data_IF_469128323686
#
_entry.id   IF_469128323686
#
_cell.length_a   1.000
_cell.length_b   1.000
_cell.length_c   1.000
_cell.angle_alpha   90.00
_cell.angle_beta   90.00
_cell.angle_gamma   90.00
#
_symmetry.space_group_name_H-M   'P 1'
#
loop_
_entity.id
_entity.type
_entity.pdbx_description
1 polymer ?
#
# COMPACT_ATOMS: atom_id res chain seq x y z
N UNK A 1 109.59 -29.26 -35.99
CA UNK A 1 109.72 -29.92 -34.28
C UNK A 1 110.20 -29.60 -33.28
N UNK A 2 108.93 -30.17 -32.72
CA UNK A 2 108.51 -29.63 -31.42
C UNK A 2 108.36 -28.00 -30.62
N UNK A 3 107.16 -27.77 -30.29
CA UNK A 3 106.31 -27.71 -29.38
C UNK A 3 106.47 -26.77 -28.16
N UNK A 4 104.96 -26.68 -27.61
CA UNK A 4 104.65 -25.79 -26.34
C UNK A 4 104.22 -24.41 -26.74
N UNK A 5 103.48 -24.06 -26.17
CA UNK A 5 101.98 -24.34 -25.52
C UNK A 5 100.80 -23.56 -25.52
N UNK A 6 99.91 -23.61 -25.13
CA UNK A 6 98.42 -22.69 -24.82
C UNK A 6 98.98 -21.43 -23.78
N UNK A 7 97.72 -20.46 -23.93
CA UNK A 7 96.22 -20.63 -24.51
C UNK A 7 95.51 -19.07 -24.77
N UNK A 8 94.54 -19.07 -25.13
CA UNK A 8 93.53 -17.58 -25.10
C UNK A 8 92.58 -18.45 -25.23
N UNK A 9 91.55 -18.88 -24.35
CA UNK A 9 90.55 -18.73 -23.47
C UNK A 9 89.21 -18.72 -24.43
N UNK A 10 88.50 -19.70 -24.64
CA UNK A 10 87.02 -19.57 -25.03
C UNK A 10 86.40 -18.54 -24.10
N UNK A 11 85.77 -18.02 -25.10
CA UNK A 11 84.67 -16.84 -23.93
C UNK A 11 83.93 -17.61 -23.26
N UNK A 12 84.21 -16.91 -21.79
CA UNK A 12 83.82 -17.22 -20.52
C UNK A 12 82.30 -16.02 -20.39
N UNK A 13 81.21 -15.91 -20.58
CA UNK A 13 80.12 -15.20 -20.67
C UNK A 13 79.67 -15.46 -19.00
N UNK A 14 79.98 -14.74 -18.05
CA UNK A 14 79.80 -14.99 -16.58
C UNK A 14 78.46 -16.03 -16.37
N UNK A 15 78.00 -16.33 -15.83
CA UNK A 15 76.33 -17.08 -15.22
C UNK A 15 75.47 -15.87 -14.92
N UNK A 16 74.75 -15.86 -15.93
CA UNK A 16 73.81 -14.82 -15.84
C UNK A 16 72.72 -14.82 -14.34
N UNK A 17 72.58 -13.89 -13.15
CA UNK A 17 71.81 -14.49 -12.00
C UNK A 17 70.80 -15.55 -12.24
N UNK A 18 69.91 -16.84 -11.13
CA UNK A 18 69.42 -16.90 -10.99
C UNK A 18 68.48 -15.94 -10.84
N UNK A 19 67.52 -15.98 -11.77
CA UNK A 19 66.25 -15.14 -11.79
C UNK A 19 65.41 -15.81 -10.65
N UNK A 20 64.79 -15.46 -9.18
CA UNK A 20 63.97 -16.54 -8.61
C UNK A 20 62.87 -16.66 -9.70
N UNK A 21 62.99 -17.93 -9.48
CA UNK A 21 61.57 -18.62 -10.47
C UNK A 21 60.11 -18.04 -9.39
N UNK A 22 59.42 -16.86 -10.34
CA UNK A 22 58.42 -15.88 -9.87
C UNK A 22 57.07 -17.70 -9.98
N UNK A 23 56.93 -18.19 -8.70
CA UNK A 23 55.32 -18.87 -8.68
C UNK A 23 54.50 -17.94 -9.52
N UNK A 24 53.90 -19.12 -11.05
CA UNK A 24 52.91 -17.75 -11.37
C UNK A 24 51.55 -17.42 -9.80
N UNK A 25 51.13 -16.85 -9.40
CA UNK A 25 50.60 -16.39 -8.97
C UNK A 25 49.15 -17.28 -8.71
N UNK A 26 48.79 -17.37 -7.70
CA UNK A 26 47.68 -18.57 -7.15
C UNK A 26 46.46 -17.80 -7.85
N UNK A 27 45.87 -18.13 -8.90
CA UNK A 27 45.08 -17.72 -9.33
C UNK A 27 43.61 -18.17 -8.41
N UNK A 28 43.47 -17.07 -7.28
CA UNK A 28 42.23 -17.65 -6.14
C UNK A 28 41.46 -17.67 -7.10
N UNK A 29 40.39 -18.88 -7.38
CA UNK A 29 38.77 -18.83 -8.04
C UNK A 29 38.08 -17.76 -7.91
N UNK A 30 37.30 -17.07 -8.98
CA UNK A 30 36.58 -15.81 -8.66
C UNK A 30 35.34 -16.12 -7.73
N UNK A 31 35.78 -15.23 -6.70
CA UNK A 31 35.43 -15.40 -5.39
C UNK A 31 33.60 -15.12 -5.85
N UNK A 32 32.89 -16.22 -5.58
CA UNK A 32 31.67 -15.88 -6.05
C UNK A 32 31.07 -14.72 -5.91
N UNK A 33 30.22 -13.66 -6.83
CA UNK A 33 29.57 -12.70 -5.86
C UNK A 33 28.99 -13.18 -4.83
N UNK A 34 29.04 -12.88 -3.39
CA UNK A 34 28.16 -13.38 -2.54
C UNK A 34 26.67 -13.31 -2.96
N UNK A 35 25.91 -14.23 -3.56
CA UNK A 35 24.40 -13.54 -3.76
C UNK A 35 24.15 -12.79 -2.26
N UNK A 36 24.26 -11.49 -2.32
CA UNK A 36 23.18 -10.63 -1.20
C UNK A 36 21.71 -10.94 -2.02
N UNK A 37 21.19 -12.19 -1.89
CA UNK A 37 20.05 -12.48 -1.62
C UNK A 37 19.73 -11.25 -0.83
N UNK A 38 18.37 -10.34 -1.13
CA UNK A 38 18.29 -8.99 -0.25
C UNK A 38 17.14 -9.89 0.51
N UNK A 39 18.36 -9.99 2.08
CA UNK A 39 17.38 -10.73 3.31
C UNK A 39 16.45 -9.20 3.46
N UNK A 40 15.51 -9.65 3.12
CA UNK A 40 14.18 -8.95 3.28
C UNK A 40 14.22 -8.94 5.38
N UNK A 41 15.40 -8.13 5.79
CA UNK A 41 15.07 -8.16 7.10
C UNK A 41 13.31 -8.12 7.86
N UNK A 42 13.80 -9.28 8.41
CA UNK A 42 12.46 -9.31 8.78
C UNK A 42 11.99 -8.31 10.10
N UNK A 43 10.71 -7.82 9.49
CA UNK A 43 10.14 -6.44 9.98
C UNK A 43 10.15 -6.45 11.43
N UNK A 44 10.69 -5.49 12.15
CA UNK A 44 10.57 -5.44 13.43
C UNK A 44 9.59 -5.62 14.25
N UNK A 45 9.19 -6.02 15.36
CA UNK A 45 7.81 -6.11 16.13
C UNK A 45 6.92 -5.01 15.67
N UNK A 46 5.58 -4.90 15.95
CA UNK A 46 5.02 -4.11 15.54
C UNK A 46 4.69 -3.64 17.62
N UNK A 47 5.52 -2.38 17.56
CA UNK A 47 4.75 -1.84 18.91
C UNK A 47 3.67 -1.72 19.63
N UNK A 48 3.50 -2.14 20.65
CA UNK A 48 2.04 -1.66 21.49
C UNK A 48 1.24 -0.57 20.81
N UNK A 49 1.99 1.10 20.89
CA UNK A 49 1.89 1.92 21.04
C UNK A 49 1.34 2.25 19.41
N UNK A 50 2.11 1.37 18.23
CA UNK A 50 1.69 1.44 16.99
C UNK A 50 0.11 0.41 16.56
N UNK A 51 -0.11 -0.04 17.63
CA UNK A 51 -1.85 -1.31 17.61
C UNK A 51 -2.49 -0.31 17.95
N UNK A 52 -2.34 0.40 19.73
CA UNK A 52 -3.31 1.39 19.84
C UNK A 52 -3.33 2.36 18.91
N UNK A 53 -2.81 3.31 18.03
CA UNK A 53 -2.77 4.24 17.24
C UNK A 53 -3.63 3.63 16.32
N UNK A 54 -3.71 1.81 15.61
CA UNK A 54 -4.19 1.47 14.75
C UNK A 54 -5.59 1.65 14.94
N UNK A 55 -5.96 0.90 16.11
CA UNK A 55 -6.93 0.19 17.15
C UNK A 55 -7.61 1.38 16.80
N UNK A 56 -7.32 2.68 17.84
CA UNK A 56 -8.00 4.11 18.20
C UNK A 56 -8.95 4.96 16.87
N UNK A 57 -8.09 4.61 15.66
CA UNK A 57 -8.45 5.32 14.21
C UNK A 57 -9.69 4.47 13.31
N UNK A 58 -9.12 2.93 13.57
CA UNK A 58 -10.37 2.07 13.51
C UNK A 58 -11.50 2.30 13.94
N UNK A 59 -11.33 3.27 14.64
CA UNK A 59 -12.70 3.24 15.52
C UNK A 59 -13.64 3.89 14.75
N UNK A 60 -12.90 4.71 14.38
CA UNK A 60 -14.07 5.99 13.99
C UNK A 60 -14.76 5.58 12.67
N UNK A 61 -14.56 4.87 11.57
CA UNK A 61 -15.28 4.24 10.94
C UNK A 61 -16.83 3.44 11.14
N UNK A 62 -16.33 2.49 12.23
CA UNK A 62 -17.09 1.73 13.24
C UNK A 62 -18.47 2.88 13.86
N UNK A 63 -17.02 3.83 14.50
CA UNK A 63 -18.81 5.06 14.95
C UNK A 63 -19.80 5.96 13.93
N UNK A 64 -19.16 5.85 12.48
CA UNK A 64 -19.79 6.42 11.67
C UNK A 64 -20.54 5.53 11.49
N UNK A 65 -20.67 4.51 11.43
CA UNK A 65 -21.78 3.28 10.70
C UNK A 65 -22.65 2.96 12.08
N UNK A 66 -22.51 3.29 13.23
CA UNK A 66 -23.28 3.73 14.07
C UNK A 66 -24.29 4.91 14.38
N UNK A 67 -23.57 6.21 14.06
CA UNK A 67 -24.16 7.19 13.66
C UNK A 67 -25.09 7.41 12.68
N UNK A 68 -24.57 6.71 11.34
CA UNK A 68 -25.68 6.27 10.44
C UNK A 68 -27.04 5.79 10.90
N UNK A 69 -26.80 4.42 12.02
CA UNK A 69 -27.75 3.69 11.80
C UNK A 69 -28.68 4.98 12.67
N UNK A 70 -28.32 5.46 13.69
CA UNK A 70 -29.03 6.49 14.53
C UNK A 70 -30.21 7.54 13.79
N UNK A 71 -29.30 7.80 12.51
CA UNK A 71 -29.71 8.86 11.92
C UNK A 71 -30.92 8.42 11.10
N UNK A 72 -30.62 7.16 10.48
CA UNK A 72 -31.65 6.58 9.64
C UNK A 72 -33.13 5.88 10.81
N UNK A 73 -32.85 5.35 11.74
CA UNK A 73 -33.67 4.68 12.78
C UNK A 73 -33.72 3.36 12.60
N UNK A 74 -32.70 3.14 11.99
CA UNK A 74 -32.14 1.80 11.16
C UNK A 74 -31.56 0.65 12.38
N UNK A 75 -31.82 -0.56 11.74
CA UNK A 75 -30.79 -1.92 12.97
C UNK A 75 -29.67 -1.52 12.12
N UNK A 76 -28.74 -1.78 13.13
CA UNK A 76 -27.03 -1.47 12.95
C UNK A 76 -26.46 -2.58 12.00
N UNK A 77 -26.75 -3.96 12.06
CA UNK A 77 -26.62 -4.71 10.91
C UNK A 77 -26.63 -4.22 9.80
N UNK A 78 -28.24 -3.43 9.11
CA UNK A 78 -28.52 -2.90 8.11
C UNK A 78 -27.47 -2.06 7.37
N UNK A 79 -27.81 -1.24 8.04
CA UNK A 79 -26.24 -0.09 7.94
C UNK A 79 -24.85 -0.45 7.94
N UNK A 80 -24.71 -1.67 8.89
CA UNK A 80 -23.47 -2.25 8.56
C UNK A 80 -22.96 -2.84 7.44
N UNK A 81 -24.26 -3.98 6.78
CA UNK A 81 -24.46 -4.51 5.48
C UNK A 81 -23.85 -3.28 4.00
N UNK A 82 -24.85 -2.10 4.06
CA UNK A 82 -24.41 -0.79 3.40
C UNK A 82 -22.95 -0.11 2.88
N UNK A 83 -22.62 -0.06 4.46
CA UNK A 83 -20.95 0.28 4.64
C UNK A 83 -20.15 -0.85 3.83
N UNK A 84 -20.78 -2.46 4.30
CA UNK A 84 -19.77 -3.53 3.64
C UNK A 84 -20.16 -3.31 2.36
N UNK A 85 -20.61 -3.16 1.61
CA UNK A 85 -21.01 -2.94 -0.13
C UNK A 85 -20.71 -2.08 -0.79
N UNK A 86 -20.70 -0.92 0.38
CA UNK A 86 -20.10 0.13 -0.51
C UNK A 86 -18.12 0.32 -0.35
N UNK A 87 -17.94 -0.31 0.92
CA UNK A 87 -16.84 -0.34 0.90
C UNK A 87 -16.18 -1.83 0.02
N UNK A 88 -16.55 -2.64 -0.25
CA UNK A 88 -16.25 -3.88 -1.07
C UNK A 88 -16.31 -2.82 -2.43
N UNK A 89 -17.32 -2.61 -3.09
CA UNK A 89 -17.48 -2.36 -4.30
C UNK A 89 -16.43 -1.14 -4.75
N UNK A 90 -16.68 -0.04 -3.97
CA UNK A 90 -15.38 0.74 -3.80
C UNK A 90 -14.09 0.58 -3.93
N UNK A 91 -13.61 -0.54 -3.17
CA UNK A 91 -12.38 -0.88 -3.22
C UNK A 91 -12.17 -1.68 -4.44
N UNK A 92 -12.62 -1.66 -5.75
CA UNK A 92 -12.20 -2.13 -6.67
C UNK A 92 -11.47 -1.45 -7.69
N UNK A 93 -11.98 0.17 -8.08
CA UNK A 93 -10.98 1.25 -7.93
C UNK A 93 -10.18 1.90 -7.11
N UNK A 94 -10.94 1.75 -5.54
CA UNK A 94 -9.92 2.29 -4.21
C UNK A 94 -8.50 1.32 -4.04
N UNK A 95 -8.44 0.08 -4.95
CA UNK A 95 -6.92 -0.01 -4.61
C UNK A 95 -5.78 0.46 -5.77
N UNK A 96 -6.45 1.33 -6.31
CA UNK A 96 -5.53 2.20 -7.42
C UNK A 96 -4.91 3.51 -6.45
N UNK A 97 -5.96 4.00 -5.14
CA UNK A 97 -5.41 5.01 -4.63
C UNK A 97 -4.50 4.34 -3.65
N UNK A 98 -3.84 3.30 -3.79
CA UNK A 98 -2.56 3.10 -2.49
C UNK A 98 -1.69 2.31 -3.41
N UNK A 99 -1.77 2.75 -4.38
CA UNK A 99 -0.43 1.95 -5.39
C UNK A 99 0.78 2.87 -4.88
N UNK A 100 1.38 1.97 -3.98
CA UNK A 100 2.88 3.11 -3.76
C UNK A 100 4.14 2.38 -4.30
N UNK A 101 5.10 3.21 -5.25
CA UNK A 101 5.82 2.90 -5.60
C UNK A 101 6.92 2.10 -4.71
N UNK A 102 7.44 1.07 -4.82
CA UNK A 102 8.57 0.53 -4.24
C UNK A 102 9.09 0.69 -3.14
N UNK A 103 9.82 1.83 -3.74
CA UNK A 103 10.42 2.96 -2.99
C UNK A 103 10.27 4.17 -2.87
N UNK A 104 10.45 3.98 -1.25
CA UNK A 104 9.73 5.86 -0.93
C UNK A 104 11.01 6.26 -0.71
N UNK A 105 10.99 7.57 -2.27
CA UNK A 105 11.86 8.19 -2.45
C UNK A 105 12.03 8.00 -4.08
N UNK A 106 11.86 7.35 -4.68
CA UNK A 106 11.40 7.17 -6.40
C UNK A 106 10.42 8.28 -6.71
N UNK A 107 10.64 8.57 -7.72
CA UNK A 107 9.58 9.40 -8.90
C UNK A 107 8.47 9.04 -9.35
N UNK A 108 7.59 9.25 -9.02
CA UNK A 108 6.38 8.42 -9.22
C UNK A 108 6.16 8.08 -10.69
N UNK A 109 6.15 7.37 -11.52
CA UNK A 109 5.94 6.81 -12.76
C UNK A 109 4.71 7.71 -13.03
N UNK A 110 4.52 7.98 -14.56
CA UNK A 110 2.76 8.67 -15.25
C UNK A 110 1.63 7.82 -14.70
N UNK A 111 2.06 6.26 -14.91
CA UNK A 111 1.18 5.21 -14.75
C UNK A 111 0.42 4.86 -13.26
N UNK A 112 1.50 5.44 -12.38
CA UNK A 112 1.35 5.61 -10.78
C UNK A 112 0.48 6.66 -10.50
N UNK A 113 0.55 7.89 -11.13
CA UNK A 113 -0.19 9.15 -10.89
C UNK A 113 -1.71 8.96 -12.21
N UNK A 114 -1.71 8.28 -13.16
CA UNK A 114 -2.85 7.97 -13.59
C UNK A 114 -3.65 7.19 -12.80
N UNK A 115 -3.33 5.80 -12.55
CA UNK A 115 -3.75 4.92 -11.56
C UNK A 115 -4.53 5.93 -10.41
N UNK A 116 -3.90 6.47 -9.65
CA UNK A 116 -4.12 7.33 -8.14
C UNK A 116 -5.26 8.02 -9.08
N UNK A 117 -5.43 9.09 -10.23
CA UNK A 117 -6.00 9.63 -10.22
C UNK A 117 -7.56 9.33 -10.54
N UNK A 118 -7.49 8.13 -11.58
CA UNK A 118 -8.44 7.00 -11.47
C UNK A 118 -8.95 6.30 -10.03
N UNK A 119 -8.31 5.98 -9.40
CA UNK A 119 -8.96 5.47 -8.06
C UNK A 119 -9.53 6.87 -7.69
N UNK A 120 -9.36 8.42 -7.92
CA UNK A 120 -9.60 9.47 -6.99
C UNK A 120 -10.89 9.79 -7.73
N UNK A 121 -11.37 9.38 -9.19
CA UNK A 121 -12.52 9.84 -9.77
C UNK A 121 -13.72 8.70 -9.32
N UNK A 122 -12.99 7.67 -9.62
CA UNK A 122 -14.33 6.18 -9.44
C UNK A 122 -14.79 5.74 -8.34
N UNK A 123 -13.45 5.69 -7.12
CA UNK A 123 -14.06 5.43 -5.86
C UNK A 123 -15.15 5.69 -4.87
N UNK A 124 -15.07 6.99 -5.20
CA UNK A 124 -16.59 7.61 -4.64
C UNK A 124 -18.34 7.14 -5.09
N UNK A 125 -18.30 7.12 -6.72
CA UNK A 125 -19.00 6.68 -7.33
C UNK A 125 -19.54 5.66 -7.15
N UNK A 126 -18.76 4.80 -6.72
CA UNK A 126 -18.70 3.05 -7.25
C UNK A 126 -19.25 2.84 -5.67
N UNK A 127 -18.55 3.49 -4.94
CA UNK A 127 -19.24 3.29 -3.66
C UNK A 127 -20.26 3.60 -2.73
N UNK A 128 -20.94 4.94 -3.50
CA UNK A 128 -22.10 5.55 -3.24
C UNK A 128 -22.91 4.52 -3.79
N UNK A 129 -22.56 3.99 -5.32
CA UNK A 129 -23.53 2.89 -5.54
C UNK A 129 -23.52 1.79 -5.05
N UNK A 130 -22.79 1.06 -4.25
CA UNK A 130 -22.99 -0.15 -3.48
C UNK A 130 -23.50 0.35 -2.31
N UNK A 131 -23.46 1.57 -1.74
CA UNK A 131 -24.24 2.12 -0.47
C UNK A 131 -25.84 2.22 -0.70
N UNK A 132 -26.09 2.87 -1.81
CA UNK A 132 -27.19 3.40 -2.02
C UNK A 132 -27.95 2.19 -2.40
N UNK A 133 -27.51 1.34 -3.48
CA UNK A 133 -28.04 -0.01 -4.53
C UNK A 133 -28.66 -0.93 -2.92
N UNK A 134 -27.56 -1.44 -2.38
CA UNK A 134 -28.04 -2.30 -1.03
C UNK A 134 -29.20 -1.15 -0.31
N UNK A 135 -29.18 -0.07 0.02
CA UNK A 135 -29.79 0.58 1.10
C UNK A 135 -31.72 0.35 0.40
N UNK A 136 -31.44 0.69 -0.90
CA UNK A 136 -32.90 0.82 -2.23
C UNK A 136 -33.31 -1.06 -2.15
N UNK A 137 -32.41 -1.57 -2.03
CA UNK A 137 -33.05 -3.36 -1.96
C UNK A 137 -33.39 -3.38 -0.41
N UNK A 138 -32.99 -2.71 0.50
CA UNK A 138 -33.35 -3.27 1.74
C UNK A 138 -35.03 -2.30 2.17
N UNK A 139 -34.64 -1.01 1.87
CA UNK A 139 -36.31 -0.33 1.80
C UNK A 139 -36.88 -0.54 0.85
N UNK A 140 -37.30 -1.02 -0.34
CA UNK A 140 -38.26 -1.43 -1.05
C UNK A 140 -38.45 0.23 -2.44
N UNK A 141 -37.25 0.98 -2.06
CA UNK A 141 -36.85 2.53 -2.44
C UNK A 141 -37.02 3.42 -1.71
N UNK A 142 -35.98 4.27 -1.62
CA UNK A 142 -36.56 5.42 -0.93
C UNK A 142 -37.47 5.73 -1.55
N UNK A 143 -37.99 7.75 -0.98
CA UNK A 143 -38.75 8.10 -1.44
C UNK A 143 -38.12 9.49 -2.34
N UNK A 144 -36.71 9.89 -2.28
CA UNK A 144 -36.24 10.81 -2.71
C UNK A 144 -34.55 9.90 -3.15
N UNK A 145 -35.06 9.24 -3.83
CA UNK A 145 -33.76 8.29 -4.39
C UNK A 145 -32.76 9.22 -5.44
N UNK A 146 -32.65 10.17 -5.90
CA UNK A 146 -31.97 11.01 -6.24
C UNK A 146 -30.91 11.46 -4.92
N UNK A 147 -31.14 12.22 -4.16
CA UNK A 147 -30.57 13.04 -3.24
C UNK A 147 -30.02 12.05 -2.20
N UNK A 148 -30.62 10.59 -2.33
CA UNK A 148 -29.96 9.26 -1.37
C UNK A 148 -28.85 8.98 -2.22
N UNK A 149 -28.53 8.63 -3.33
CA UNK A 149 -27.54 8.84 -4.11
C UNK A 149 -26.35 9.64 -4.11
N UNK A 150 -27.06 11.11 -3.97
CA UNK A 150 -25.74 12.55 -3.73
C UNK A 150 -25.28 12.59 -2.42
N UNK A 151 -25.92 12.15 -1.73
CA UNK A 151 -26.04 12.07 0.11
C UNK A 151 -24.69 10.96 0.05
N UNK A 152 -25.08 9.76 -0.63
CA UNK A 152 -23.95 8.44 -0.82
C UNK A 152 -22.88 9.03 -1.22
N UNK A 153 -22.98 9.66 -2.50
CA UNK A 153 -21.87 9.73 -3.29
C UNK A 153 -20.68 10.95 -2.27
N UNK A 154 -21.44 12.15 -1.95
CA UNK A 154 -21.25 13.71 -1.22
C UNK A 154 -20.39 12.97 0.08
N UNK A 155 -21.12 12.16 0.50
CA UNK A 155 -20.46 11.20 1.98
C UNK A 155 -19.64 10.26 1.25
N UNK A 156 -19.42 9.22 0.57
CA UNK A 156 -18.38 8.88 -0.01
C UNK A 156 -16.88 9.63 0.00
N UNK A 157 -17.00 10.83 -0.94
CA UNK A 157 -16.30 11.88 -1.42
C UNK A 157 -15.14 11.95 -0.15
N UNK A 158 -16.32 12.74 1.40
CA UNK A 158 -15.70 13.18 2.42
C UNK A 158 -14.94 11.99 2.84
N UNK A 159 -15.10 10.91 2.78
CA UNK A 159 -14.71 9.56 3.37
C UNK A 159 -13.43 9.00 2.71
N UNK A 160 -13.11 9.38 1.29
CA UNK A 160 -12.70 9.10 0.64
C UNK A 160 -11.25 10.07 0.92
N UNK A 161 -11.63 11.71 1.21
CA UNK A 161 -10.44 12.31 1.91
C UNK A 161 -9.91 11.73 2.86
N UNK A 162 -10.91 11.38 3.93
CA UNK A 162 -9.96 11.28 5.43
C UNK A 162 -9.52 9.87 5.59
N UNK A 163 -10.03 9.14 4.60
CA UNK A 163 -9.48 7.51 4.32
C UNK A 163 -7.82 7.88 3.86
N UNK A 164 -7.73 8.76 2.75
CA UNK A 164 -6.21 9.26 2.85
C UNK A 164 -5.23 10.13 3.43
N UNK A 165 -6.23 11.05 4.03
CA UNK A 165 -5.27 11.49 5.05
C UNK A 165 -5.03 11.09 6.08
N UNK A 166 -5.96 10.24 6.86
CA UNK A 166 -5.27 8.83 7.95
C UNK A 166 -4.28 7.72 7.35
N UNK A 167 -4.10 7.22 5.94
CA UNK A 167 -3.36 6.54 5.63
C UNK A 167 -2.21 7.38 5.72
N UNK A 168 -1.88 8.45 4.93
CA UNK A 168 -0.81 9.00 5.20
C UNK A 168 -0.24 9.38 6.33
N UNK A 169 -1.23 9.93 7.14
CA UNK A 169 -0.66 10.08 8.85
C UNK A 169 -0.13 8.52 9.92
N UNK A 170 -1.07 7.63 9.28
CA UNK A 170 -0.32 5.98 9.63
C UNK A 170 0.96 5.43 9.03
N UNK A 171 1.02 5.57 7.83
CA UNK A 171 2.53 5.77 7.46
C UNK A 171 3.79 6.64 7.98
N UNK A 172 3.21 8.05 8.27
CA UNK A 172 4.16 8.91 9.22
C UNK A 172 4.81 7.90 10.58
N UNK A 173 3.68 7.74 11.37
CA UNK A 173 3.96 7.32 12.36
C UNK A 173 4.34 5.96 12.75
N UNK A 174 4.40 4.83 11.99
CA UNK A 174 4.68 4.00 12.46
C UNK A 174 5.54 2.67 11.28
N UNK A 175 5.98 3.60 9.80
CA UNK A 175 6.64 3.62 8.77
C UNK A 175 6.15 2.79 8.06
N UNK A 176 6.50 2.81 6.42
CA UNK A 176 5.53 1.87 5.48
C UNK A 176 6.03 0.30 5.40
N UNK A 177 5.60 -0.29 6.42
CA UNK A 177 5.41 -1.78 6.55
C UNK A 177 4.62 -2.85 5.51
N UNK A 178 5.15 -3.56 5.49
CA UNK A 178 3.93 -4.36 4.55
C UNK A 178 2.95 -5.17 5.14
N UNK A 179 3.57 -5.40 6.48
CA UNK A 179 2.30 -6.51 7.50
C UNK A 179 1.33 -5.33 7.83
N UNK A 180 1.31 -3.54 7.80
CA UNK A 180 0.31 -3.21 7.89
C UNK A 180 -0.01 -2.27 7.00
N UNK A 181 0.42 -2.68 5.31
CA UNK A 181 -0.40 -2.39 4.47
C UNK A 181 -2.29 -2.53 3.98
N UNK A 182 -1.94 -4.43 4.11
CA UNK A 182 -3.97 -4.04 4.24
C UNK A 182 -4.55 -3.35 4.89
N UNK A 183 -3.97 -3.49 6.30
CA UNK A 183 -5.10 -2.73 7.64
C UNK A 183 -5.02 -0.92 7.34
N UNK A 184 -3.90 -0.31 6.87
CA UNK A 184 -4.26 0.75 6.59
C UNK A 184 -5.44 1.08 5.31
N UNK A 185 -5.11 0.26 4.31
CA UNK A 185 -6.13 0.46 3.62
C UNK A 185 -7.49 -0.15 3.56
N UNK A 186 -7.39 -1.44 4.44
CA UNK A 186 -8.90 -1.44 5.08
C UNK A 186 -9.55 -0.08 5.79
N UNK A 187 -8.70 0.36 6.49
CA UNK A 187 -9.23 1.80 7.66
C UNK A 187 -10.00 2.59 6.33
N UNK A 188 -9.04 2.87 5.64
CA UNK A 188 -9.39 3.68 4.59
C UNK A 188 -10.44 3.61 3.63
N UNK A 189 -10.91 2.26 3.49
CA UNK A 189 -11.75 1.67 3.10
C UNK A 189 -13.13 2.08 3.76
N UNK A 190 -13.05 1.86 5.40
CA UNK A 190 -13.89 1.80 6.21
C UNK A 190 -14.72 3.45 6.31
N UNK A 191 -13.57 4.37 5.97
CA UNK A 191 -14.21 5.47 6.28
C UNK A 191 -14.84 5.77 4.82
N UNK A 192 -14.08 5.09 3.57
CA UNK A 192 -15.15 5.87 2.26
C UNK A 192 -16.84 5.12 2.46
N UNK A 193 -16.98 3.75 3.01
CA UNK A 193 -17.80 3.04 2.90
C UNK A 193 -18.87 3.88 4.39
N UNK A 194 -18.68 4.03 5.06
CA UNK A 194 -19.03 4.47 6.65
C UNK A 194 -19.75 6.25 6.08
N UNK A 195 -18.89 6.87 5.29
CA UNK A 195 -18.80 7.89 4.97
C UNK A 195 -20.43 8.16 3.78
N UNK A 196 -19.78 6.94 2.81
CA UNK A 196 -21.23 6.44 2.01
C UNK A 196 -22.38 6.61 2.49
N UNK A 197 -22.53 5.50 3.69
CA UNK A 197 -23.56 5.07 4.50
C UNK A 197 -24.23 6.43 5.50
N UNK A 198 -23.50 7.31 6.00
CA UNK A 198 -23.47 8.54 6.37
C UNK A 198 -24.54 9.96 5.73
N UNK A 199 -23.97 9.74 4.36
CA UNK A 199 -24.09 10.48 3.48
C UNK A 199 -25.57 9.53 3.09
N UNK A 200 -25.41 9.20 2.76
CA UNK A 200 -27.31 8.04 2.14
C UNK A 200 -28.11 8.64 3.31
N UNK A 201 -27.74 8.16 4.58
CA UNK A 201 -29.08 8.32 5.81
C UNK A 201 -29.22 9.94 5.94
N UNK A 202 -28.34 9.99 5.90
CA UNK A 202 -28.37 11.73 6.07
C UNK A 202 -29.19 12.84 4.97
N UNK A 203 -29.38 12.27 3.71
CA UNK A 203 -30.02 12.62 2.83
C UNK A 203 -31.16 11.65 2.52
N UNK A 204 -31.61 11.06 3.02
CA UNK A 204 -32.89 10.61 3.74
C UNK A 204 -32.79 8.93 2.95
N UNK A 205 -32.29 8.80 2.64
CA UNK A 205 -31.60 6.74 2.56
C UNK A 205 -32.39 6.41 3.60
N UNK A 206 -33.14 5.39 3.43
CA UNK A 206 -33.62 4.33 4.98
C UNK A 206 -35.19 4.76 5.27
N UNK A 207 -35.33 3.66 5.84
CA UNK A 207 -36.98 4.07 6.57
C UNK A 207 -37.61 4.73 7.42
N UNK A 208 -38.21 5.82 6.32
CA UNK A 208 -38.72 6.82 7.05
C UNK A 208 -39.74 6.62 7.41
N UNK A 209 -40.40 6.29 8.79
CA UNK A 209 -41.38 6.35 9.35
C UNK A 209 -42.51 7.80 8.68
N UNK A 210 -43.92 7.58 8.26
CA UNK A 210 -44.67 8.74 7.63
C UNK A 210 -45.14 8.63 9.23
N UNK A 211 -45.04 9.21 10.51
CA UNK A 211 -45.91 9.90 11.68
C UNK A 211 -46.43 11.24 10.79
N UNK A 212 -47.52 10.71 10.09
CA UNK A 212 -48.33 12.29 10.06
C UNK A 212 -49.88 11.19 10.09
#
# INVERSE_FOLDING_TARGET
MALSLLPAEDAESPPLPEQPRTEPPKVEPPRRPESTSPHVAADAPITAAAWMAYGTVALVPLAGVYGASLLGGERLWVTAAETVAGSVVGSLPGGLLFLQPADAGGRWSELDVAGFGVGLVLTPPVAALGTWGLGELAFHGSKERGDAFLGALGGAAVGMLLGVAVHGLLEEVVGNRDALMWFRKTIALGFIGSGATVGYQWAGGGPRDHSH
#
